data_IF_469338038752
#
_entry.id   IF_469338038752
#
_cell.length_a   1.000
_cell.length_b   1.000
_cell.length_c   1.000
_cell.angle_alpha   90.00
_cell.angle_beta   90.00
_cell.angle_gamma   90.00
#
_symmetry.space_group_name_H-M   'P 1'
#
loop_
_entity.id
_entity.type
_entity.pdbx_description
1 polymer ?
#
# COMPACT_ATOMS: atom_id res chain seq x y z
N UNK A 1 -1.11 7.42 22.30
CA UNK A 1 -1.29 7.39 20.47
C UNK A 1 -1.90 6.10 19.88
N UNK A 2 -3.02 5.82 20.32
CA UNK A 2 -3.66 4.38 20.22
C UNK A 2 -4.01 4.13 18.41
N UNK A 3 -4.17 5.44 17.94
CA UNK A 3 -4.32 5.16 16.41
C UNK A 3 -3.12 5.77 15.23
N UNK A 4 -2.14 6.21 15.67
CA UNK A 4 -1.59 7.02 14.62
C UNK A 4 -0.93 5.93 13.79
N UNK A 5 -0.17 5.05 14.06
CA UNK A 5 -0.31 3.74 13.13
C UNK A 5 -1.09 3.63 12.14
N UNK A 6 -2.90 3.46 12.40
CA UNK A 6 -3.60 3.05 11.70
C UNK A 6 -3.16 4.45 10.53
N UNK A 7 -3.77 5.89 11.40
CA UNK A 7 -3.53 6.97 10.60
C UNK A 7 -2.25 7.25 9.41
N UNK A 8 -1.25 6.68 10.17
CA UNK A 8 -0.26 6.51 8.88
C UNK A 8 -0.23 5.50 7.99
N UNK A 9 -0.47 4.32 8.15
CA UNK A 9 -0.86 3.27 7.38
C UNK A 9 -1.69 3.72 5.93
N UNK A 10 -2.87 4.53 6.44
CA UNK A 10 -4.09 5.08 5.58
C UNK A 10 -3.25 5.99 4.74
N UNK A 11 -2.62 7.23 5.51
CA UNK A 11 -1.82 8.16 4.82
C UNK A 11 -0.54 7.79 3.88
N UNK A 12 -0.13 6.93 4.56
CA UNK A 12 1.49 6.33 3.55
C UNK A 12 0.56 5.70 1.80
N UNK A 13 -0.90 4.49 1.90
CA UNK A 13 -1.18 4.03 1.26
C UNK A 13 -1.85 5.00 0.50
N UNK A 14 -2.70 6.15 0.70
CA UNK A 14 -2.94 7.15 -0.19
C UNK A 14 -1.64 7.97 -0.33
N UNK A 15 -0.65 8.75 -0.18
CA UNK A 15 0.75 9.14 -0.34
C UNK A 15 1.46 8.08 -1.26
N UNK A 16 0.97 6.77 -1.25
CA UNK A 16 2.08 5.99 -2.49
C UNK A 16 1.43 5.53 -3.86
N UNK A 17 -0.02 5.52 -3.68
CA UNK A 17 -1.39 5.97 -4.71
C UNK A 17 -0.99 7.39 -5.57
N UNK A 18 -0.69 8.34 -4.81
CA UNK A 18 -0.94 9.79 -5.15
C UNK A 18 0.25 9.96 -5.96
N UNK A 19 1.60 9.64 -5.49
CA UNK A 19 3.07 9.54 -6.20
C UNK A 19 2.89 8.59 -7.21
N UNK A 20 2.44 7.33 -7.06
CA UNK A 20 2.24 6.79 -8.85
C UNK A 20 1.50 7.40 -9.61
N UNK A 21 0.34 7.86 -9.47
CA UNK A 21 -0.33 8.83 -10.85
C UNK A 21 -0.18 9.66 -10.81
N UNK A 22 1.28 10.34 -10.13
CA UNK A 22 2.11 11.64 -10.97
C UNK A 22 3.06 11.42 -11.51
N UNK A 23 3.91 10.50 -11.38
CA UNK A 23 4.86 9.72 -11.43
C UNK A 23 4.57 8.89 -13.40
N UNK A 24 3.22 8.89 -13.73
CA UNK A 24 2.92 7.81 -14.64
C UNK A 24 1.68 8.85 -15.48
N UNK A 25 1.96 9.94 -15.24
CA UNK A 25 1.29 11.47 -15.63
C UNK A 25 -0.19 11.57 -15.49
N UNK A 26 -0.76 11.32 -14.24
CA UNK A 26 -2.06 11.84 -13.84
C UNK A 26 -3.44 11.78 -14.35
N UNK A 27 -3.18 10.52 -14.78
CA UNK A 27 -4.32 9.57 -15.93
C UNK A 27 -5.21 8.81 -15.63
N UNK A 28 -5.29 7.97 -14.10
CA UNK A 28 -6.04 8.18 -13.12
C UNK A 28 -5.92 7.42 -11.59
N UNK A 29 -5.78 8.67 -11.19
CA UNK A 29 -6.03 8.34 -9.91
C UNK A 29 -7.05 7.68 -8.92
N UNK A 30 -7.78 7.31 -9.12
CA UNK A 30 -8.57 6.35 -8.63
C UNK A 30 -8.33 5.12 -8.64
N UNK A 31 -7.66 4.28 -9.76
CA UNK A 31 -7.09 3.38 -9.82
C UNK A 31 -6.17 3.16 -9.30
N UNK A 32 -5.25 3.95 -9.12
CA UNK A 32 -3.77 3.95 -8.59
C UNK A 32 -3.93 3.81 -6.96
N UNK A 33 -5.12 4.81 -6.52
CA UNK A 33 -5.32 5.11 -5.28
C UNK A 33 -5.65 3.45 -4.89
N UNK A 34 -6.75 2.77 -5.43
CA UNK A 34 -7.39 1.97 -5.47
C UNK A 34 -6.06 0.40 -5.30
N UNK A 35 -5.86 0.51 -6.12
CA UNK A 35 -4.85 -0.79 -6.26
C UNK A 35 -3.44 -0.25 -4.47
N UNK A 36 -2.95 0.48 -4.60
CA UNK A 36 -2.73 1.05 -3.32
C UNK A 36 -2.75 0.79 -2.19
N UNK A 37 -4.53 0.92 -2.17
CA UNK A 37 -4.97 0.94 -0.62
C UNK A 37 -5.34 -0.60 -0.90
N UNK A 38 -5.69 -1.38 -1.32
CA UNK A 38 -5.55 -3.09 -1.70
C UNK A 38 -4.16 -3.88 -1.72
N UNK A 39 -3.24 -2.93 -2.04
CA UNK A 39 -1.94 -4.08 -1.65
C UNK A 39 -1.05 -3.55 -0.27
N UNK A 40 -2.18 -2.01 0.20
CA UNK A 40 -1.58 -2.24 1.34
C UNK A 40 -2.27 -3.24 2.50
N UNK A 41 -3.75 -3.18 2.59
CA UNK A 41 -4.14 -4.16 3.11
C UNK A 41 -3.82 -5.55 3.19
N UNK A 42 -3.26 -5.82 1.55
CA UNK A 42 -2.91 -7.28 1.29
C UNK A 42 -1.76 -7.37 2.38
N UNK A 43 -0.55 -6.36 2.41
CA UNK A 43 0.65 -6.21 3.01
C UNK A 43 0.31 -6.47 4.57
N UNK A 44 -0.74 -5.77 5.06
CA UNK A 44 -0.89 -6.04 6.69
C UNK A 44 -1.20 -7.64 6.94
N UNK A 45 -2.47 -7.97 5.90
CA UNK A 45 -2.58 -9.14 6.62
C UNK A 45 -1.77 -10.24 6.24
N UNK A 46 -0.36 -10.02 5.43
CA UNK A 46 0.86 -10.93 5.40
C UNK A 46 1.21 -10.79 6.82
N UNK A 47 1.30 -9.95 7.19
CA UNK A 47 2.62 -9.15 8.72
C UNK A 47 1.64 -9.81 9.74
N UNK A 48 0.04 -9.83 10.11
CA UNK A 48 0.34 -10.35 10.97
C UNK A 48 -1.34 -11.63 11.15
N UNK A 49 -1.33 -12.03 9.99
CA UNK A 49 -1.83 -13.39 10.14
C UNK A 49 -1.34 -14.32 9.23
N UNK A 50 -0.52 -14.19 8.25
CA UNK A 50 -0.03 -15.16 7.97
C UNK A 50 1.13 -15.22 8.34
N UNK A 51 1.97 -14.60 8.21
CA UNK A 51 3.57 -14.44 8.76
C UNK A 51 3.79 -14.72 10.73
N UNK A 52 2.73 -13.74 10.67
CA UNK A 52 2.89 -13.48 12.26
C UNK A 52 4.16 -12.78 12.86
N UNK A 53 4.41 -12.33 11.79
CA UNK A 53 6.17 -11.44 12.03
C UNK A 53 6.04 -9.88 12.95
N UNK A 54 4.66 -9.27 13.24
CA UNK A 54 4.42 -8.59 13.68
C UNK A 54 2.77 -8.13 14.05
N UNK A 55 2.55 -8.09 15.24
CA UNK A 55 1.25 -7.47 15.99
C UNK A 55 0.73 -6.11 15.52
N UNK A 56 -0.53 -5.74 15.93
CA UNK A 56 -1.26 -4.21 15.86
C UNK A 56 -0.99 -3.52 17.07
N UNK A 57 0.10 -4.02 16.97
CA UNK A 57 0.71 -2.73 18.66
C UNK A 57 1.70 -2.45 18.10
N UNK A 58 2.47 -3.01 17.19
CA UNK A 58 3.53 -2.46 16.73
C UNK A 58 3.68 -1.70 15.06
N UNK A 59 4.74 -0.77 14.83
CA UNK A 59 4.69 -0.27 13.61
C UNK A 59 5.15 -1.15 13.00
N UNK A 60 6.03 -2.13 12.70
CA UNK A 60 6.47 -2.89 11.61
C UNK A 60 5.30 -3.59 11.11
N UNK A 61 3.72 -3.93 11.18
CA UNK A 61 3.18 -3.94 10.05
C UNK A 61 2.73 -2.79 9.31
N UNK A 62 2.88 -1.88 9.51
CA UNK A 62 2.90 -0.74 8.44
C UNK A 62 3.74 -0.44 7.35
N UNK A 63 5.34 -1.14 7.74
CA UNK A 63 5.74 -1.30 6.87
C UNK A 63 5.54 -2.37 6.18
N UNK A 64 5.10 -3.58 6.56
CA UNK A 64 4.55 -4.33 5.35
C UNK A 64 3.69 -4.22 4.57
N UNK A 65 2.67 -3.44 5.31
CA UNK A 65 1.47 -2.70 4.70
C UNK A 65 1.89 -1.43 3.17
N UNK A 66 3.29 -0.74 3.37
CA UNK A 66 3.54 0.02 2.66
C UNK A 66 4.23 -0.76 1.22
N UNK A 67 4.76 -1.89 2.17
CA UNK A 67 5.62 -2.77 1.09
C UNK A 67 4.69 -3.78 -0.40
N UNK A 68 3.72 -3.78 0.59
CA UNK A 68 2.39 -4.67 0.04
C UNK A 68 1.97 -3.55 -1.22
N UNK A 69 1.71 -2.38 -0.98
CA UNK A 69 0.84 -1.41 -1.14
C UNK A 69 2.05 -0.90 -2.96
N UNK A 70 3.50 -1.10 -2.56
CA UNK A 70 4.57 -0.65 -3.70
C UNK A 70 4.55 -1.63 -4.84
N UNK A 71 4.54 -3.26 -4.11
CA UNK A 71 4.48 -4.45 -4.81
C UNK A 71 3.37 -4.30 -6.26
N UNK A 72 2.51 -4.08 -5.18
CA UNK A 72 0.86 -4.28 -6.37
C UNK A 72 1.18 -3.13 -6.92
N UNK A 73 1.27 -1.86 -7.11
CA UNK A 73 1.65 -0.76 -7.74
C UNK A 73 2.22 -0.69 -9.03
N UNK A 74 3.54 -1.66 -8.71
CA UNK A 74 4.46 -2.20 -9.35
C UNK A 74 4.27 -3.33 -10.79
N UNK A 75 3.36 -4.26 -9.91
CA UNK A 75 2.92 -4.79 -10.84
C UNK A 75 1.69 -4.42 -11.74
N UNK A 76 1.24 -3.54 -11.23
CA UNK A 76 0.01 -2.89 -11.93
C UNK A 76 0.21 -1.94 -13.30
N UNK A 77 1.45 -1.93 -12.92
CA UNK A 77 2.31 -0.99 -14.11
C UNK A 77 3.04 -1.59 -14.75
N UNK A 78 3.84 -3.03 -14.78
CA UNK A 78 4.15 -4.01 -15.19
C UNK A 78 2.98 -4.37 -16.56
N UNK A 79 2.14 -4.67 -15.80
CA UNK A 79 0.80 -5.40 -16.78
C UNK A 79 0.24 -4.46 -17.79
N UNK A 80 -0.24 -2.98 -17.30
CA UNK A 80 -0.26 -2.05 -18.05
C UNK A 80 0.41 -1.74 -19.12
N UNK A 81 1.99 -1.42 -18.88
CA UNK A 81 2.96 -1.52 -20.14
C UNK A 81 2.79 -2.25 -21.21
N UNK A 82 2.24 -3.54 -20.83
CA UNK A 82 2.50 -4.84 -21.74
C UNK A 82 0.78 -4.79 -22.97
N UNK A 83 -0.32 -3.39 -22.50
CA UNK A 83 -1.44 -3.68 -23.26
C UNK A 83 -1.67 -2.36 -24.27
#
# INVERSE_FOLDING_TARGET
MQHLDIILAVVGALALGWIADLLTGGRGIARTLLTSVTGAACGWFLAVRVFGAHTMDDLGWVVWAMAGSVIVLLVYFLTRNKR
#
